data_IF_301948244252
#
_entry.id   IF_301948244252
#
_cell.length_a   1.000
_cell.length_b   1.000
_cell.length_c   1.000
_cell.angle_alpha   90.00
_cell.angle_beta   90.00
_cell.angle_gamma   90.00
#
_symmetry.space_group_name_H-M   'P 1'
#
loop_
_entity.id
_entity.type
_entity.pdbx_description
1 polymer ?
#
# COMPACT_ATOMS: atom_id res chain seq x y z
N UNK A 1 -12.33 7.73 -23.56
CA UNK A 1 -12.56 6.73 -22.63
C UNK A 1 -11.83 7.30 -21.59
N UNK A 2 -12.93 7.69 -20.98
CA UNK A 2 -12.58 8.14 -19.26
C UNK A 2 -11.73 7.80 -17.97
N UNK A 3 -11.27 6.60 -18.59
CA UNK A 3 -10.33 5.92 -17.75
C UNK A 3 -9.24 6.30 -17.49
N UNK A 4 -8.58 6.83 -18.17
CA UNK A 4 -7.24 7.70 -17.82
C UNK A 4 -7.14 8.32 -16.71
N UNK A 5 -8.11 8.44 -15.63
CA UNK A 5 -7.52 9.14 -14.48
C UNK A 5 -7.91 8.12 -13.63
N UNK A 6 -8.29 6.77 -13.56
CA UNK A 6 -8.97 6.07 -12.93
C UNK A 6 -7.55 5.12 -12.30
N UNK A 7 -7.80 5.33 -10.78
CA UNK A 7 -6.39 4.24 -10.31
C UNK A 7 -7.26 2.97 -10.30
N UNK A 8 -6.31 1.92 -10.99
CA UNK A 8 -6.93 0.32 -11.23
C UNK A 8 -6.23 0.17 -9.33
N UNK A 9 -7.14 0.22 -8.16
CA UNK A 9 -7.15 -0.50 -6.95
C UNK A 9 -6.35 -1.85 -7.29
N UNK A 10 -5.17 -1.90 -6.17
CA UNK A 10 -4.78 -3.19 -6.51
C UNK A 10 -5.88 -4.28 -5.72
N UNK A 11 -5.95 -5.74 -6.25
CA UNK A 11 -6.23 -6.44 -5.93
C UNK A 11 -5.92 -7.77 -5.32
N UNK A 12 -5.77 -8.60 -4.65
CA UNK A 12 -4.94 -9.39 -4.58
C UNK A 12 -5.63 -11.02 -5.26
N UNK A 13 -4.67 -11.60 -5.75
CA UNK A 13 -5.39 -12.92 -6.61
C UNK A 13 -4.84 -13.80 -5.51
N UNK A 14 -3.18 -13.85 -4.56
CA UNK A 14 -3.09 -15.23 -3.94
C UNK A 14 -2.76 -14.49 -2.90
N UNK A 15 -3.13 -15.20 -1.33
CA UNK A 15 -2.39 -15.01 0.17
C UNK A 15 -1.98 -16.03 0.50
N UNK A 16 -1.13 -16.00 1.31
CA UNK A 16 -0.27 -17.51 1.79
C UNK A 16 0.44 -16.86 2.69
N UNK A 17 0.25 -17.23 4.00
CA UNK A 17 1.25 -17.09 5.69
C UNK A 17 2.29 -17.82 5.30
N UNK A 18 3.61 -17.25 5.72
CA UNK A 18 5.11 -17.57 5.92
C UNK A 18 5.53 -17.51 7.17
N UNK A 19 6.82 -17.52 7.52
CA UNK A 19 7.51 -18.04 8.56
C UNK A 19 7.32 -16.55 9.28
N UNK A 20 7.25 -16.57 10.31
CA UNK A 20 8.02 -15.00 11.03
C UNK A 20 7.11 -13.60 10.76
N UNK A 21 6.08 -14.12 11.04
CA UNK A 21 4.66 -13.16 10.70
C UNK A 21 5.05 -12.16 9.28
N UNK A 22 5.02 -13.11 7.76
CA UNK A 22 5.66 -12.56 6.83
C UNK A 22 3.81 -13.17 6.01
N UNK A 23 3.22 -12.41 4.88
CA UNK A 23 2.66 -12.95 3.66
C UNK A 23 3.31 -13.04 2.67
N UNK A 24 3.37 -13.99 1.59
CA UNK A 24 3.53 -14.32 0.32
C UNK A 24 2.33 -13.36 -0.32
N UNK A 25 2.14 -12.87 -1.16
CA UNK A 25 0.84 -12.01 -1.93
C UNK A 25 1.07 -11.97 -2.69
N UNK A 26 0.48 -11.82 -4.28
CA UNK A 26 0.27 -12.05 -5.27
C UNK A 26 -1.29 -11.04 -6.18
N UNK A 27 -1.12 -10.30 -6.76
CA UNK A 27 -1.63 -8.92 -7.18
C UNK A 27 -2.40 -9.06 -8.49
N UNK A 28 -3.02 -9.14 -8.85
CA UNK A 28 -3.97 -9.23 -10.29
C UNK A 28 -3.16 -8.23 -11.74
N UNK A 29 -2.39 -7.35 -10.76
CA UNK A 29 -1.43 -6.84 -12.14
C UNK A 29 0.06 -7.84 -12.69
N UNK A 30 0.11 -9.24 -11.57
CA UNK A 30 1.32 -9.81 -12.08
C UNK A 30 2.47 -9.24 -10.76
N UNK A 31 2.13 -8.45 -9.71
CA UNK A 31 3.19 -8.31 -8.96
C UNK A 31 2.82 -8.86 -7.90
N UNK A 32 3.85 -9.24 -6.97
CA UNK A 32 3.88 -10.07 -5.62
C UNK A 32 5.37 -9.98 -4.88
N UNK A 33 5.36 -10.90 -3.80
CA UNK A 33 6.41 -11.06 -2.94
C UNK A 33 6.58 -11.12 -1.89
N UNK A 34 6.90 -11.27 -0.49
CA UNK A 34 6.61 -11.59 0.62
C UNK A 34 6.55 -10.24 1.19
N UNK A 35 5.65 -9.65 2.36
CA UNK A 35 4.97 -8.57 3.08
C UNK A 35 5.33 -9.63 4.60
N UNK A 36 6.42 -7.97 5.18
CA UNK A 36 6.30 -8.61 7.00
C UNK A 36 5.27 -7.65 7.40
N UNK A 37 4.25 -8.42 8.37
CA UNK A 37 3.51 -7.72 8.84
C UNK A 37 4.24 -7.65 11.00
N UNK A 38 4.89 -7.98 10.63
CA UNK A 38 5.95 -8.31 12.17
C UNK A 38 5.76 -7.38 13.08
N UNK A 39 5.92 -6.08 12.27
CA UNK A 39 6.27 -4.81 12.97
C UNK A 39 4.67 -4.12 13.24
N UNK A 40 3.73 -4.58 12.46
CA UNK A 40 2.26 -4.27 12.49
C UNK A 40 1.46 -4.94 13.64
N UNK A 41 1.78 -6.18 13.73
CA UNK A 41 1.16 -7.30 14.83
C UNK A 41 1.41 -6.98 15.79
N UNK A 42 3.14 -6.31 16.30
CA UNK A 42 3.34 -6.22 17.38
C UNK A 42 3.33 -4.70 17.74
N UNK A 43 2.87 -3.61 16.89
CA UNK A 43 2.74 -2.41 17.16
C UNK A 43 1.10 -1.97 17.16
N UNK A 44 0.73 -2.52 17.01
CA UNK A 44 -1.25 -2.49 16.65
C UNK A 44 -1.63 -3.15 17.68
N UNK A 45 -3.02 -2.49 18.05
CA UNK A 45 -3.94 -3.40 19.70
C UNK A 45 -4.44 -3.78 18.26
N UNK A 46 -5.27 -3.63 17.72
CA UNK A 46 -5.86 -4.05 16.56
C UNK A 46 -5.69 -5.79 15.85
N UNK A 47 -4.48 -5.89 15.79
CA UNK A 47 -3.66 -7.38 15.34
C UNK A 47 -3.00 -8.01 16.37
N UNK A 48 -3.75 -7.44 17.74
CA UNK A 48 -2.93 -8.44 19.05
C UNK A 48 -3.02 -9.40 18.79
N UNK A 49 -4.28 -10.01 18.13
CA UNK A 49 -4.84 -11.83 18.01
C UNK A 49 -3.84 -12.68 16.94
N UNK A 50 -3.10 -11.60 16.54
CA UNK A 50 -1.90 -11.98 15.21
C UNK A 50 -0.82 -12.56 15.84
N UNK A 51 -0.99 -11.81 17.36
CA UNK A 51 0.71 -12.49 17.83
C UNK A 51 0.87 -13.94 18.01
N UNK A 52 0.00 -14.44 17.91
CA UNK A 52 -0.18 -16.22 17.88
C UNK A 52 0.55 -16.49 16.83
N UNK A 53 0.92 -17.33 16.68
CA UNK A 53 1.67 -17.95 15.23
C UNK A 53 1.03 -18.63 14.46
N UNK A 54 -0.37 -19.60 15.50
CA UNK A 54 -1.46 -20.31 14.59
C UNK A 54 -2.45 -19.35 14.56
N UNK A 55 -2.70 -18.39 15.04
CA UNK A 55 -4.13 -17.45 14.52
C UNK A 55 -3.29 -17.02 13.03
N UNK A 56 -2.18 -16.15 13.02
CA UNK A 56 -1.37 -15.78 12.11
C UNK A 56 -1.73 -16.18 10.35
N UNK A 57 -1.28 -17.89 10.76
CA UNK A 57 -1.22 -19.04 10.08
C UNK A 57 -2.58 -19.35 9.53
N UNK A 58 -4.03 -18.88 10.01
CA UNK A 58 -5.03 -18.80 9.39
C UNK A 58 -5.51 -17.52 8.34
N UNK A 59 -4.28 -16.82 8.13
CA UNK A 59 -4.63 -15.99 6.65
C UNK A 59 -5.22 -16.44 5.31
N UNK A 60 -6.44 -15.80 5.18
CA UNK A 60 -6.85 -16.27 4.07
C UNK A 60 -6.70 -15.10 2.85
N UNK A 61 -7.34 -15.33 1.81
CA UNK A 61 -7.78 -14.33 0.65
C UNK A 61 -9.14 -14.21 0.26
N UNK A 62 -10.06 -12.78 0.84
CA UNK A 62 -10.72 -12.56 0.82
C UNK A 62 -11.52 -12.96 -0.16
N UNK A 63 -12.83 -12.77 -0.31
CA UNK A 63 -14.11 -13.23 -1.64
C UNK A 63 -13.51 -12.83 -2.58
N UNK A 64 -13.24 -11.31 -2.89
CA UNK A 64 -13.05 -10.37 -4.05
C UNK A 64 -11.82 -10.14 -4.06
N UNK A 65 -11.28 -10.39 -3.60
CA UNK A 65 -9.55 -10.22 -3.36
C UNK A 65 -8.84 -8.67 -2.59
N UNK A 66 -9.64 -7.44 -2.17
CA UNK A 66 -10.00 -6.78 -1.64
C UNK A 66 -8.79 -6.57 -0.40
N UNK A 67 -8.87 -7.65 -0.09
CA UNK A 67 -8.56 -7.64 1.55
C UNK A 67 -7.71 -9.36 2.01
N UNK A 68 -6.85 -9.35 2.47
CA UNK A 68 -6.22 -10.40 3.06
C UNK A 68 -7.13 -10.44 4.64
N UNK A 69 -7.70 -11.51 4.77
CA UNK A 69 -8.39 -11.77 6.11
C UNK A 69 -8.36 -12.79 6.99
N UNK A 70 -8.92 -12.71 8.26
CA UNK A 70 -8.68 -13.52 9.31
C UNK A 70 -10.21 -14.04 9.78
N UNK A 71 -10.99 -14.82 9.31
CA UNK A 71 -12.16 -14.63 9.70
C UNK A 71 -12.69 -14.93 11.11
N UNK A 72 -11.50 -15.69 11.55
CA UNK A 72 -12.48 -16.02 12.81
C UNK A 72 -12.20 -15.17 13.68
N UNK A 73 -10.84 -14.15 13.28
CA UNK A 73 -10.94 -12.98 14.32
C UNK A 73 -11.23 -11.70 13.97
N UNK A 74 -12.17 -11.45 12.82
CA UNK A 74 -12.20 -10.33 12.19
C UNK A 74 -11.47 -9.12 11.85
N UNK A 75 -10.66 -9.81 11.69
CA UNK A 75 -9.46 -8.78 10.97
C UNK A 75 -9.39 -9.00 9.71
N UNK A 76 -9.33 -7.57 8.90
CA UNK A 76 -8.85 -7.97 7.89
C UNK A 76 -7.60 -6.55 7.33
N UNK A 77 -6.92 -6.74 6.73
CA UNK A 77 -6.07 -6.13 5.73
C UNK A 77 -6.21 -5.71 4.32
N UNK A 78 -6.04 -4.55 3.96
CA UNK A 78 -6.62 -4.45 2.72
C UNK A 78 -5.47 -4.45 1.94
N UNK A 79 -6.04 -4.86 0.41
CA UNK A 79 -4.70 -5.48 -0.34
C UNK A 79 -4.32 -3.96 -0.71
N UNK A 80 -5.02 -3.05 -0.67
CA UNK A 80 -4.21 -1.38 -0.98
C UNK A 80 -2.95 -0.99 0.07
N UNK A 81 -3.44 -1.54 1.54
CA UNK A 81 -2.28 -1.79 2.43
C UNK A 81 -1.03 -2.10 2.05
N UNK A 82 -1.86 -3.82 1.87
CA UNK A 82 -0.42 -4.22 1.56
C UNK A 82 0.57 -4.25 0.38
N UNK A 83 0.08 -4.17 -0.23
CA UNK A 83 0.48 -3.68 -1.92
C UNK A 83 1.09 -2.24 -1.40
N UNK A 84 1.21 -1.26 -0.66
CA UNK A 84 2.22 -0.33 0.04
C UNK A 84 3.15 -0.62 0.82
N UNK A 85 3.11 -1.60 1.65
CA UNK A 85 3.95 -2.49 2.54
C UNK A 85 4.81 -2.88 1.20
N UNK A 86 4.50 -3.91 0.36
CA UNK A 86 5.08 -4.05 -0.48
C UNK A 86 6.25 -3.59 -0.93
N UNK A 87 5.80 -2.25 -2.04
CA UNK A 87 6.65 -1.45 -2.39
C UNK A 87 7.69 -0.87 -1.31
N UNK A 88 7.33 -0.40 -0.21
CA UNK A 88 8.60 0.08 1.21
C UNK A 88 9.12 -0.65 1.27
N UNK A 89 8.74 -1.85 1.45
CA UNK A 89 9.95 -3.28 1.91
C UNK A 89 10.63 -3.58 0.77
N UNK A 90 10.55 -3.20 -0.44
CA UNK A 90 11.26 -4.00 -1.68
C UNK A 90 11.22 -2.25 -2.38
N UNK A 91 11.02 -1.49 -2.09
CA UNK A 91 11.15 -0.31 -2.69
C UNK A 91 12.90 0.33 -3.10
N UNK A 92 13.15 0.77 -4.14
CA UNK A 92 14.64 0.26 -4.46
C UNK A 92 14.56 2.02 -5.04
N UNK A 93 13.67 2.41 -6.08
CA UNK A 93 13.76 3.81 -6.60
C UNK A 93 12.82 4.85 -6.28
N UNK A 94 12.97 5.73 -6.37
CA UNK A 94 11.85 7.07 -6.28
C UNK A 94 10.37 6.65 -6.56
N UNK A 95 10.26 6.09 -8.06
CA UNK A 95 9.20 5.60 -8.30
C UNK A 95 8.48 4.92 -7.46
N UNK A 96 9.05 4.08 -7.30
CA UNK A 96 8.42 3.43 -6.44
C UNK A 96 7.94 3.78 -4.78
N UNK A 97 8.93 4.95 -4.13
CA UNK A 97 8.39 5.46 -2.88
C UNK A 97 7.36 6.50 -3.09
N UNK A 98 7.16 6.80 -4.31
CA UNK A 98 6.36 7.88 -4.82
C UNK A 98 4.83 7.02 -4.21
N UNK A 99 5.20 6.15 -5.01
CA UNK A 99 3.41 5.38 -5.52
C UNK A 99 3.47 4.75 -4.03
N UNK A 100 4.22 4.32 -2.85
CA UNK A 100 3.94 4.51 -1.66
C UNK A 100 3.24 5.27 -0.85
N UNK A 101 3.55 6.43 -1.05
CA UNK A 101 3.24 7.89 -0.71
C UNK A 101 1.51 8.07 -1.05
N UNK A 102 1.88 7.66 -2.12
CA UNK A 102 -0.22 8.03 -2.48
C UNK A 102 -0.88 7.08 -2.47
N UNK A 103 -0.48 5.60 -2.17
CA UNK A 103 -1.23 4.57 -1.97
C UNK A 103 -1.50 4.32 -0.39
N UNK A 104 -0.45 4.37 0.52
CA UNK A 104 -0.38 4.81 1.56
C UNK A 104 -1.50 5.95 2.40
N UNK A 105 -1.80 6.89 1.56
CA UNK A 105 -2.24 8.07 1.79
C UNK A 105 -3.70 8.49 1.43
N UNK A 106 -3.80 7.06 0.26
CA UNK A 106 -5.32 6.89 -0.28
C UNK A 106 -5.67 8.16 -0.95
N UNK A 107 -4.96 8.76 -2.12
CA UNK A 107 -4.60 9.28 -2.84
C UNK A 107 -4.93 8.90 -4.12
N UNK A 108 -6.00 9.10 -4.92
CA UNK A 108 -6.22 9.31 -6.21
C UNK A 108 -5.17 9.60 -7.09
N UNK A 109 -4.50 9.24 -8.12
CA UNK A 109 -4.04 10.48 -9.18
C UNK A 109 -4.57 11.76 -9.43
N UNK A 110 -5.60 11.58 -9.45
CA UNK A 110 -6.67 13.24 -9.60
C UNK A 110 -5.98 14.10 -8.03
N UNK A 111 -6.37 13.46 -7.17
CA UNK A 111 -5.87 13.60 -5.55
C UNK A 111 -4.62 14.21 -5.50
N UNK A 112 -3.32 13.37 -6.01
CA UNK A 112 -2.52 13.45 -5.41
C UNK A 112 -1.94 14.68 -7.03
N UNK A 113 -2.94 14.62 -7.56
CA UNK A 113 -2.31 16.01 -8.84
C UNK A 113 -2.80 17.19 -8.14
N UNK A 114 -3.93 17.45 -7.61
CA UNK A 114 -4.24 18.90 -6.66
C UNK A 114 -3.14 18.92 -5.60
N UNK A 115 -3.14 18.14 -4.97
CA UNK A 115 -2.31 18.58 -3.56
C UNK A 115 -1.01 18.98 -4.02
N UNK A 116 -0.40 18.16 -5.05
CA UNK A 116 1.23 18.45 -5.84
C UNK A 116 1.64 19.44 -6.64
N UNK A 117 0.21 20.29 -7.37
CA UNK A 117 -0.26 20.85 -8.30
C UNK A 117 0.65 20.86 -9.22
N UNK A 118 0.59 19.30 -9.82
CA UNK A 118 0.72 18.69 -11.26
C UNK A 118 -0.17 18.11 -12.06
N UNK A 119 0.00 18.06 -13.05
CA UNK A 119 -1.19 17.10 -14.02
C UNK A 119 -1.33 15.78 -13.31
N UNK A 120 -2.57 15.40 -13.73
CA UNK A 120 -2.78 13.97 -13.65
C UNK A 120 -1.51 12.76 -14.41
N UNK A 121 -0.89 13.26 -15.33
CA UNK A 121 -0.72 12.49 -16.55
C UNK A 121 0.88 12.52 -15.91
N UNK A 122 1.57 13.90 -15.41
CA UNK A 122 2.51 13.70 -14.17
C UNK A 122 2.94 12.72 -13.34
N UNK A 123 1.56 12.73 -12.72
CA UNK A 123 1.21 12.29 -11.03
C UNK A 123 1.90 10.23 -11.75
N UNK A 124 0.62 10.44 -12.60
CA UNK A 124 0.93 9.06 -13.29
C UNK A 124 2.49 8.14 -14.31
N UNK A 125 3.37 9.67 -14.65
CA UNK A 125 4.45 9.01 -15.71
C UNK A 125 5.10 9.53 -13.82
N UNK A 126 5.26 9.77 -12.92
CA UNK A 126 6.07 9.51 -11.88
C UNK A 126 6.01 8.36 -11.23
N UNK A 127 4.96 7.84 -11.06
CA UNK A 127 4.55 6.36 -10.79
C UNK A 127 5.09 5.22 -11.42
N UNK A 128 4.97 5.64 -12.64
CA UNK A 128 5.40 4.30 -13.62
C UNK A 128 6.93 4.60 -13.94
N UNK A 129 7.96 5.50 -13.60
CA UNK A 129 9.36 5.74 -13.70
C UNK A 129 9.69 6.59 -15.18
N UNK A 130 8.24 6.70 -16.01
CA UNK A 130 8.31 7.67 -16.72
C UNK A 130 9.40 8.99 -16.59
N UNK A 131 9.04 9.44 -15.92
CA UNK A 131 9.66 11.00 -15.54
C UNK A 131 10.33 11.03 -14.43
N UNK A 132 11.53 11.33 -14.43
CA UNK A 132 12.18 11.23 -13.19
C UNK A 132 11.66 12.51 -12.04
N UNK A 133 11.44 11.74 -10.79
CA UNK A 133 10.90 13.10 -9.65
C UNK A 133 11.74 14.10 -9.30
N UNK A 134 11.32 15.56 -9.52
CA UNK A 134 12.22 16.65 -8.98
C UNK A 134 12.51 16.36 -7.56
N UNK A 135 13.34 16.85 -6.92
CA UNK A 135 13.66 17.18 -5.64
C UNK A 135 12.21 17.80 -5.10
N UNK A 136 12.36 18.70 -5.09
CA UNK A 136 11.29 19.59 -4.91
C UNK A 136 9.65 18.99 -4.48
N UNK A 137 9.33 18.12 -5.64
CA UNK A 137 8.46 17.41 -5.50
C UNK A 137 8.32 15.64 -4.87
N UNK A 138 9.59 15.59 -4.23
CA UNK A 138 10.08 14.74 -3.12
C UNK A 138 9.57 15.11 -2.05
N UNK A 139 10.02 16.19 -1.47
CA UNK A 139 10.13 17.15 -0.69
C UNK A 139 8.62 17.38 -0.16
N UNK A 140 8.00 17.65 -1.28
CA UNK A 140 6.74 17.91 -0.90
C UNK A 140 5.67 16.89 -0.32
N UNK A 141 6.28 15.64 -1.15
CA UNK A 141 5.21 14.42 -0.83
C UNK A 141 5.42 14.19 1.10
N UNK A 142 7.00 14.37 1.45
CA UNK A 142 7.05 14.88 2.79
C UNK A 142 6.35 15.43 3.25
N UNK A 143 6.69 16.54 3.30
CA UNK A 143 5.67 17.96 4.18
C UNK A 143 4.32 17.37 4.29
N UNK A 144 3.70 17.09 2.88
CA UNK A 144 2.32 17.03 2.79
C UNK A 144 2.00 16.07 3.95
N UNK A 145 2.61 14.81 4.21
CA UNK A 145 2.46 14.17 5.10
C UNK A 145 2.63 14.78 6.83
N UNK A 146 3.77 15.39 6.70
CA UNK A 146 3.67 16.12 8.27
C UNK A 146 2.57 16.68 8.35
N UNK A 147 2.48 17.92 6.89
CA UNK A 147 0.81 18.78 7.50
C UNK A 147 -0.50 17.97 7.93
N UNK A 148 -0.59 16.70 7.37
CA UNK A 148 -1.72 15.95 7.85
C UNK A 148 -1.46 15.38 9.32
N UNK A 149 -0.26 14.98 9.71
CA UNK A 149 0.20 14.64 11.21
C UNK A 149 -0.24 15.77 11.90
N UNK A 150 -0.18 17.35 11.63
CA UNK A 150 -0.27 18.40 12.40
C UNK A 150 -1.60 18.14 12.38
N UNK A 151 -2.75 18.13 11.49
CA UNK A 151 -4.13 18.13 11.51
C UNK A 151 -4.87 17.09 12.21
N UNK A 152 -4.06 15.85 12.69
CA UNK A 152 -4.48 14.93 13.62
C UNK A 152 -4.05 15.02 14.48
N UNK A 153 -2.91 15.61 15.28
CA UNK A 153 -2.77 15.60 15.97
C UNK A 153 -2.76 16.52 17.05
#
# INVERSE_FOLDING_TARGET
>A
MANATRITRPRLVAVSPAADYCLEVRFADGSGGTVSLKESVFSLSGLAPLREPAAFSSAALSAYGWEAEWPRLDIQIGADTLFAYLLDQHSETPADRFTVWRIRNGLSLAAASRELGVTVRTVSAYGSGARPIPRTVQLACIGWEEEQRRKTG
#
